data_IF_169754257317
#
_entry.id   IF_169754257317
#
_cell.length_a   1.000
_cell.length_b   1.000
_cell.length_c   1.000
_cell.angle_alpha   90.00
_cell.angle_beta   90.00
_cell.angle_gamma   90.00
#
_symmetry.space_group_name_H-M   'P 1'
#
loop_
_entity.id
_entity.type
_entity.pdbx_description
1 polymer ?
#
# COMPACT_ATOMS: atom_id res chain seq x y z
N UNK A 1 1.32 7.97 19.48
CA UNK A 1 2.02 7.87 18.25
C UNK A 1 1.76 9.31 17.55
N UNK A 2 2.60 10.13 17.88
CA UNK A 2 3.15 10.64 16.46
C UNK A 2 2.43 10.64 15.48
N UNK A 3 1.08 11.37 15.24
CA UNK A 3 0.27 11.46 13.52
C UNK A 3 0.99 12.21 12.89
N UNK A 4 2.38 11.39 12.13
CA UNK A 4 2.58 12.40 11.03
C UNK A 4 1.82 12.87 10.14
N UNK A 5 1.69 14.00 10.31
CA UNK A 5 1.03 15.21 10.03
C UNK A 5 1.80 15.09 8.23
N UNK A 6 2.02 14.43 7.28
CA UNK A 6 2.57 14.18 6.51
C UNK A 6 1.47 15.29 5.24
N UNK A 7 1.79 16.84 4.86
CA UNK A 7 0.89 17.22 4.10
C UNK A 7 1.32 16.99 2.70
N UNK A 8 0.81 16.16 2.02
CA UNK A 8 0.64 15.88 0.77
C UNK A 8 -0.39 16.59 -0.47
N UNK A 9 0.53 17.46 -0.90
CA UNK A 9 -0.11 18.45 -2.24
C UNK A 9 -0.96 17.90 -2.57
N UNK A 10 -2.33 18.50 -3.06
CA UNK A 10 -3.40 17.85 -3.98
C UNK A 10 -3.11 17.66 -5.21
N UNK A 11 -1.95 18.37 -5.86
CA UNK A 11 -1.31 17.68 -6.55
C UNK A 11 -0.46 16.70 -7.26
N UNK A 12 0.22 16.06 -6.02
CA UNK A 12 0.72 14.97 -5.46
C UNK A 12 0.45 13.93 -5.26
N UNK A 13 -1.01 14.28 -5.07
CA UNK A 13 -2.30 12.88 -4.43
C UNK A 13 -2.86 12.34 -6.06
N UNK A 14 -3.09 13.53 -6.60
CA UNK A 14 -3.81 13.38 -7.94
C UNK A 14 -2.74 12.80 -9.00
N UNK A 15 -1.35 13.40 -9.02
CA UNK A 15 -0.18 12.50 -9.91
C UNK A 15 -0.26 10.72 -9.32
N UNK A 16 -0.19 11.04 -8.07
CA UNK A 16 -0.06 9.25 -7.46
C UNK A 16 -1.35 8.87 -8.02
N UNK A 17 -2.45 9.02 -7.69
CA UNK A 17 -3.58 8.11 -8.67
C UNK A 17 -3.44 8.10 -9.96
N UNK A 18 -3.27 8.81 -10.64
CA UNK A 18 -2.46 8.58 -11.86
C UNK A 18 -1.70 7.71 -12.36
N UNK A 19 -0.85 7.88 -11.84
CA UNK A 19 0.19 6.22 -11.54
C UNK A 19 -0.04 4.96 -11.03
N UNK A 20 -1.04 4.99 -10.36
CA UNK A 20 -1.71 3.58 -9.61
C UNK A 20 -2.77 2.98 -11.00
N UNK A 21 -3.45 3.64 -11.26
CA UNK A 21 -4.64 3.76 -12.38
C UNK A 21 -3.25 3.29 -13.33
N UNK A 22 -2.39 4.01 -13.96
CA UNK A 22 -1.52 3.18 -15.02
C UNK A 22 -1.07 2.14 -14.81
N UNK A 23 -0.58 1.93 -13.51
CA UNK A 23 -0.09 0.23 -13.17
C UNK A 23 -0.86 -0.79 -13.53
N UNK A 24 -2.71 -0.50 -13.06
CA UNK A 24 -3.34 -1.64 -13.20
C UNK A 24 -3.75 -1.65 -14.40
N UNK A 25 -3.79 -0.46 -15.34
CA UNK A 25 -3.95 -0.90 -16.74
C UNK A 25 -2.90 -1.68 -17.11
N UNK A 26 -1.76 -1.40 -17.31
CA UNK A 26 -0.63 -2.36 -17.90
C UNK A 26 0.13 -3.44 -17.40
N UNK A 27 -0.85 -3.73 -16.26
CA UNK A 27 -0.63 -4.61 -15.81
C UNK A 27 -1.86 -5.85 -15.75
N UNK A 28 -2.85 -5.61 -16.69
CA UNK A 28 -4.42 -6.47 -16.81
C UNK A 28 -4.47 -5.89 -18.49
N UNK A 29 -3.22 -5.67 -18.99
CA UNK A 29 -3.51 -5.36 -20.62
C UNK A 29 -4.25 -6.57 -21.13
N UNK A 30 -5.36 -5.92 -22.30
CA UNK A 30 -6.13 -7.74 -22.82
C UNK A 30 -7.15 -8.24 -21.91
N UNK A 31 -6.96 -7.50 -20.35
CA UNK A 31 -8.81 -7.75 -19.36
C UNK A 31 -9.40 -6.37 -19.72
N UNK A 32 -10.86 -6.43 -19.62
CA UNK A 32 -11.54 -5.10 -19.54
C UNK A 32 -11.72 -4.55 -18.32
N UNK A 33 -10.51 -3.78 -17.51
CA UNK A 33 -10.55 -3.41 -16.45
C UNK A 33 -11.81 -2.31 -16.05
N UNK A 34 -12.84 -2.97 -15.73
CA UNK A 34 -14.01 -2.18 -14.93
C UNK A 34 -13.64 -1.47 -13.64
N UNK A 35 -14.09 -0.33 -13.67
CA UNK A 35 -14.22 0.41 -12.18
C UNK A 35 -14.63 -0.14 -11.21
N UNK A 36 -15.71 -1.07 -11.33
CA UNK A 36 -15.77 -2.50 -10.12
C UNK A 36 -14.61 -3.37 -9.72
N UNK A 37 -13.87 -4.01 -11.31
CA UNK A 37 -12.77 -4.43 -10.61
C UNK A 37 -11.24 -3.95 -9.73
N UNK A 38 -11.33 -2.60 -10.24
CA UNK A 38 -10.05 -1.82 -9.67
C UNK A 38 -10.69 -1.43 -8.66
N UNK A 39 -12.09 -0.84 -7.60
CA UNK A 39 -12.35 -0.75 -6.67
C UNK A 39 -11.98 -2.12 -5.66
N UNK A 40 -12.20 -3.11 -6.60
CA UNK A 40 -12.10 -4.57 -5.39
C UNK A 40 -10.56 -4.65 -5.48
N UNK A 41 -10.00 -4.83 -6.49
CA UNK A 41 -8.26 -4.72 -6.06
C UNK A 41 -7.85 -3.77 -5.01
N UNK A 42 -8.18 -2.47 -5.58
CA UNK A 42 -7.45 -1.40 -3.83
C UNK A 42 -8.27 -1.73 -3.22
N UNK A 43 -9.44 -2.05 -2.14
CA UNK A 43 -9.72 -2.84 -1.07
C UNK A 43 -9.28 -3.95 -1.15
N UNK A 44 -8.70 -4.97 -1.63
CA UNK A 44 -7.49 -6.06 -1.44
C UNK A 44 -6.18 -5.78 -1.24
N UNK A 45 -5.57 -4.68 -1.91
CA UNK A 45 -4.55 -3.99 -1.85
C UNK A 45 -4.56 -3.66 -0.30
N UNK A 46 -5.13 -2.95 0.50
CA UNK A 46 -5.43 -1.97 1.67
C UNK A 46 -5.37 -3.67 2.51
N UNK A 47 -6.01 -4.47 2.62
CA UNK A 47 -6.33 -5.54 3.74
C UNK A 47 -4.48 -6.24 3.31
N UNK A 48 -3.70 -6.55 2.51
CA UNK A 48 -2.76 -6.66 2.27
C UNK A 48 -1.66 -5.85 2.76
N UNK A 49 -1.99 -4.44 3.00
CA UNK A 49 -0.95 -3.43 3.33
C UNK A 49 -0.88 -3.75 5.11
N UNK A 50 -2.26 -3.64 4.91
CA UNK A 50 -2.69 -3.87 6.46
C UNK A 50 -2.05 -5.18 7.51
N UNK A 51 -2.34 -6.13 6.93
CA UNK A 51 -1.92 -7.56 7.03
C UNK A 51 -0.07 -7.53 6.82
N UNK A 52 0.85 -7.00 6.00
CA UNK A 52 2.06 -6.46 6.19
C UNK A 52 2.46 -5.62 7.56
N UNK A 53 1.58 -4.78 7.68
CA UNK A 53 2.13 -3.82 8.45
C UNK A 53 2.07 -4.34 9.55
N UNK A 54 0.96 -5.31 10.27
CA UNK A 54 1.19 -6.80 11.16
C UNK A 54 1.81 -7.24 11.60
N UNK A 55 2.85 -7.90 10.53
CA UNK A 55 3.78 -8.73 9.96
C UNK A 55 5.19 -7.79 10.23
N UNK A 56 5.44 -6.60 10.13
CA UNK A 56 6.36 -5.90 10.45
C UNK A 56 7.06 -5.59 11.52
N UNK A 57 6.10 -5.80 12.45
CA UNK A 57 6.70 -5.32 13.96
C UNK A 57 7.60 -6.23 14.36
N UNK A 58 7.47 -7.91 13.87
CA UNK A 58 7.49 -9.31 14.51
C UNK A 58 9.24 -8.89 14.09
N UNK A 59 9.85 -8.66 13.21
CA UNK A 59 10.90 -8.77 12.81
C UNK A 59 11.83 -7.73 13.29
N UNK A 60 11.65 -6.36 13.73
CA UNK A 60 12.69 -5.93 14.45
C UNK A 60 12.38 -6.23 16.31
N UNK A 61 11.60 -7.08 16.91
CA UNK A 61 11.76 -7.63 18.11
C UNK A 61 12.39 -8.49 18.17
N UNK A 62 12.75 -9.52 17.02
CA UNK A 62 13.72 -10.47 16.90
C UNK A 62 15.37 -10.28 17.09
N UNK A 63 15.33 -8.88 16.66
CA UNK A 63 17.03 -8.91 16.61
C UNK A 63 17.48 -8.41 17.97
N UNK A 64 16.54 -7.76 18.92
CA UNK A 64 16.57 -7.11 20.09
C UNK A 64 16.48 -8.05 21.36
N UNK A 65 16.43 -9.32 21.35
CA UNK A 65 15.87 -10.22 21.94
C UNK A 65 17.16 -11.39 22.43
N UNK A 66 17.98 -11.18 21.16
CA UNK A 66 19.19 -12.41 20.75
C UNK A 66 20.35 -11.64 20.62
N UNK A 67 20.24 -10.38 21.02
CA UNK A 67 21.90 -9.80 22.05
C UNK A 67 21.50 -9.19 23.23
N UNK A 68 20.93 -10.56 24.08
CA UNK A 68 20.74 -10.20 25.90
C UNK A 68 21.34 -11.29 26.45
N UNK A 69 22.10 -11.79 25.15
CA UNK A 69 22.70 -13.13 25.55
C UNK A 69 24.59 -13.30 25.99
#
# INVERSE_FOLDING_TARGET
>A
MEDIKLTVTQAKREETIDKILQLVEDQFEGIEVTVRFTERLLEDTIIALQNRAMDAPIKNINHTINNRG
#
